data_IF_517006096557
#
_entry.id   IF_517006096557
#
_cell.length_a   1.000
_cell.length_b   1.000
_cell.length_c   1.000
_cell.angle_alpha   90.00
_cell.angle_beta   90.00
_cell.angle_gamma   90.00
#
_symmetry.space_group_name_H-M   'P 1'
#
loop_
_entity.id
_entity.type
_entity.pdbx_description
1 polymer ?
#
# COMPACT_ATOMS: atom_id res chain seq x y z
N UNK A 1 27.62 34.84 -38.66
CA UNK A 1 26.20 35.62 -37.45
C UNK A 1 26.09 33.92 -37.25
N UNK A 2 26.43 33.57 -35.70
CA UNK A 2 25.97 32.26 -35.48
C UNK A 2 25.32 32.40 -34.33
N UNK A 3 23.78 31.40 -35.10
CA UNK A 3 22.75 31.89 -33.82
C UNK A 3 23.10 30.96 -32.49
N UNK A 4 23.30 31.70 -31.20
CA UNK A 4 22.83 30.31 -30.24
C UNK A 4 21.72 30.01 -29.70
N UNK A 5 21.14 28.76 -29.62
CA UNK A 5 19.85 28.20 -29.64
C UNK A 5 20.18 27.94 -28.20
N UNK A 6 19.51 28.57 -27.40
CA UNK A 6 19.32 28.55 -26.12
C UNK A 6 18.22 27.37 -26.08
N UNK A 7 18.20 26.02 -26.03
CA UNK A 7 17.26 25.52 -25.45
C UNK A 7 17.13 25.63 -23.84
N UNK A 8 15.76 25.92 -23.66
CA UNK A 8 15.59 26.35 -22.37
C UNK A 8 14.63 25.19 -21.75
N UNK A 9 15.44 24.22 -21.10
CA UNK A 9 14.72 23.02 -19.91
C UNK A 9 13.55 23.71 -19.34
N UNK A 10 12.19 23.10 -19.44
CA UNK A 10 10.95 23.25 -18.65
C UNK A 10 11.50 22.13 -17.85
N UNK A 11 11.50 22.62 -16.34
CA UNK A 11 11.18 21.63 -15.39
C UNK A 11 9.85 20.76 -15.38
N UNK A 12 10.01 19.29 -16.02
CA UNK A 12 8.90 18.86 -15.99
C UNK A 12 7.96 18.81 -14.35
N UNK A 13 7.04 19.06 -13.84
CA UNK A 13 6.53 18.90 -12.92
C UNK A 13 5.68 17.46 -12.62
N UNK A 14 6.67 16.91 -11.66
CA UNK A 14 6.04 15.79 -11.25
C UNK A 14 4.77 15.51 -10.33
N UNK A 15 3.94 14.97 -11.06
CA UNK A 15 2.30 14.81 -10.49
C UNK A 15 2.25 13.75 -9.42
N UNK A 16 1.59 14.21 -8.59
CA UNK A 16 1.31 13.12 -7.41
C UNK A 16 0.05 12.47 -7.44
N UNK A 17 -0.34 11.11 -8.05
CA UNK A 17 -1.29 10.73 -8.05
C UNK A 17 -1.93 10.00 -6.56
N UNK A 18 -2.98 9.83 -6.22
CA UNK A 18 -3.61 9.48 -5.45
C UNK A 18 -4.70 8.32 -5.65
N UNK A 19 -4.66 6.51 -5.48
CA UNK A 19 -5.27 5.97 -5.85
C UNK A 19 -6.11 4.96 -4.32
N UNK A 20 -6.99 5.29 -4.51
CA UNK A 20 -8.48 4.25 -3.41
C UNK A 20 -8.96 3.13 -3.76
N UNK A 21 -8.81 2.17 -2.99
CA UNK A 21 -9.93 0.94 -2.69
C UNK A 21 -10.92 0.94 -2.01
N UNK A 22 -11.81 0.25 -1.80
CA UNK A 22 -12.97 -0.25 -0.98
C UNK A 22 -13.12 -1.63 -0.87
N UNK A 23 -13.13 -1.75 0.09
CA UNK A 23 -13.72 -3.66 0.75
C UNK A 23 -14.85 -3.84 0.05
N UNK A 24 -15.23 -4.70 0.00
CA UNK A 24 -16.42 -4.86 -0.81
C UNK A 24 -17.60 -5.16 0.94
N UNK A 25 -18.45 -5.11 0.67
CA UNK A 25 -19.63 -5.11 2.05
C UNK A 25 -19.71 -7.13 2.12
N UNK A 26 -19.47 -7.37 3.09
CA UNK A 26 -19.60 -8.88 3.79
C UNK A 26 -20.69 -9.39 4.20
N UNK A 27 -21.69 -8.66 4.37
CA UNK A 27 -23.18 -9.15 5.01
C UNK A 27 -23.89 -7.78 5.00
N UNK A 28 -25.40 -8.13 5.24
CA UNK A 28 -26.16 -7.48 5.79
C UNK A 28 -26.30 -7.34 7.26
N UNK A 29 -26.19 -6.12 7.58
CA UNK A 29 -26.20 -5.59 9.08
C UNK A 29 -27.52 -6.07 9.92
N UNK A 30 -27.46 -6.78 11.20
CA UNK A 30 -28.11 -7.72 11.93
C UNK A 30 -28.40 -6.52 12.99
N UNK A 31 -27.99 -5.99 13.64
CA UNK A 31 -28.63 -4.85 14.66
C UNK A 31 -27.97 -3.22 15.20
N UNK A 32 -26.54 -2.97 14.50
CA UNK A 32 -26.72 -1.67 15.07
C UNK A 32 -25.63 -0.81 14.11
N UNK A 33 -25.75 -1.39 12.82
CA UNK A 33 -24.76 -0.24 11.65
C UNK A 33 -25.51 -0.09 10.46
N UNK A 34 -24.96 1.06 9.34
CA UNK A 34 -25.26 1.48 8.52
C UNK A 34 -25.76 0.44 7.20
N UNK A 35 -26.13 1.11 6.17
CA UNK A 35 -26.89 0.37 4.94
C UNK A 35 -25.14 -0.42 4.16
N UNK A 36 -23.71 -0.32 4.60
CA UNK A 36 -23.05 -0.20 3.64
C UNK A 36 -21.93 -1.00 4.16
N UNK A 37 -22.52 -1.78 5.70
CA UNK A 37 -21.02 -2.38 6.43
C UNK A 37 -20.35 -3.75 6.04
N UNK A 38 -19.15 -3.29 6.09
CA UNK A 38 -18.35 -4.78 6.52
C UNK A 38 -18.14 -5.37 8.03
N UNK A 39 -18.64 -6.22 7.94
CA UNK A 39 -18.94 -7.48 9.39
C UNK A 39 -17.66 -7.53 9.57
N UNK A 40 -17.14 -7.77 10.46
CA UNK A 40 -15.77 -7.95 10.94
C UNK A 40 -16.21 -9.36 12.15
N UNK A 41 -16.75 -10.25 11.35
CA UNK A 41 -17.45 -11.33 13.01
C UNK A 41 -16.08 -11.88 13.72
N UNK A 42 -16.69 -11.64 14.91
CA UNK A 42 -15.51 -12.51 15.81
C UNK A 42 -15.38 -14.15 15.49
N UNK A 43 -15.95 -14.51 14.69
CA UNK A 43 -15.60 -16.32 14.67
C UNK A 43 -14.90 -16.26 13.57
N UNK A 44 -14.39 -15.42 12.66
CA UNK A 44 -13.12 -14.90 11.37
C UNK A 44 -12.48 -14.16 11.65
N UNK A 45 -11.82 -15.40 11.11
CA UNK A 45 -10.30 -13.82 10.38
C UNK A 45 -10.77 -13.67 8.19
N UNK A 46 -9.85 -12.32 8.59
CA UNK A 46 -10.70 -12.01 7.08
C UNK A 46 -9.08 -11.79 6.13
N UNK A 47 -9.03 -11.57 4.82
CA UNK A 47 -8.22 -11.01 4.03
C UNK A 47 -9.04 -10.05 3.26
N UNK A 48 -8.20 -8.95 2.69
CA UNK A 48 -9.34 -8.00 1.63
C UNK A 48 -7.48 -8.40 0.97
N UNK A 49 -7.37 -8.82 -0.50
CA UNK A 49 -6.54 -8.90 -1.46
C UNK A 49 -7.01 -7.62 -2.69
N UNK A 50 -6.23 -6.69 -2.75
CA UNK A 50 -6.18 -6.07 -3.73
C UNK A 50 -5.26 -6.12 -4.86
N UNK A 51 -5.71 -6.25 -6.20
CA UNK A 51 -5.05 -6.54 -6.98
C UNK A 51 -5.04 -5.27 -8.00
N UNK A 52 -3.86 -5.49 -9.16
CA UNK A 52 -3.83 -4.92 -10.45
C UNK A 52 -3.54 -3.52 -10.22
N UNK A 53 -2.36 -3.37 -8.98
CA UNK A 53 -1.62 -2.09 -8.71
C UNK A 53 0.05 -2.23 -9.60
N UNK A 54 -0.01 -0.94 -10.21
CA UNK A 54 0.99 -0.60 -11.26
C UNK A 54 2.21 0.49 -10.89
N UNK A 55 3.30 0.08 -10.27
CA UNK A 55 3.65 1.21 -9.65
C UNK A 55 5.07 1.78 -10.62
N UNK A 56 5.56 0.82 -11.87
CA UNK A 56 6.35 1.44 -12.92
C UNK A 56 6.40 3.13 -12.95
N UNK A 57 8.05 3.27 -12.48
CA UNK A 57 8.27 4.83 -12.43
C UNK A 57 7.56 5.59 -11.04
N UNK A 58 7.09 4.86 -10.34
CA UNK A 58 6.59 5.81 -8.68
C UNK A 58 7.01 4.88 -8.21
N UNK A 59 6.73 5.72 -6.98
CA UNK A 59 6.89 5.33 -5.63
C UNK A 59 6.14 5.81 -4.54
N UNK A 60 5.68 5.12 -3.68
CA UNK A 60 4.93 5.30 -2.63
C UNK A 60 4.73 6.32 -1.83
N UNK A 61 4.53 7.56 -1.99
CA UNK A 61 5.00 8.34 -0.66
C UNK A 61 4.13 8.33 0.48
N UNK A 62 2.60 7.93 0.92
CA UNK A 62 1.72 8.12 1.70
C UNK A 62 0.94 6.91 1.39
N UNK A 63 0.50 6.09 2.86
CA UNK A 63 -0.87 5.43 2.37
C UNK A 63 -1.54 5.14 4.14
N UNK A 64 -2.43 5.23 3.87
CA UNK A 64 -3.64 5.38 4.84
C UNK A 64 -4.46 3.66 4.82
N UNK A 65 -5.17 3.06 5.77
CA UNK A 65 -6.42 2.14 5.65
C UNK A 65 -7.26 2.94 6.77
N UNK A 66 -8.28 3.01 6.31
CA UNK A 66 -9.28 3.74 7.05
C UNK A 66 -10.41 2.80 7.33
N UNK A 67 -10.95 2.92 8.19
CA UNK A 67 -12.12 2.00 8.64
C UNK A 67 -13.28 2.94 9.07
N UNK A 68 -14.39 3.44 8.70
CA UNK A 68 -15.58 4.33 8.75
C UNK A 68 -16.10 3.62 10.20
N UNK A 69 -16.86 4.80 11.00
CA UNK A 69 -17.63 4.34 12.21
C UNK A 69 -17.43 2.87 12.55
N UNK A 70 -16.24 2.62 13.06
CA UNK A 70 -16.10 1.56 13.93
C UNK A 70 -16.41 1.37 14.87
N UNK A 71 -17.08 0.04 15.61
CA UNK A 71 -17.16 0.10 17.08
C UNK A 71 -17.44 -1.26 17.01
N UNK A 72 -16.85 -1.87 18.36
CA UNK A 72 -16.91 -3.13 18.88
C UNK A 72 -18.92 -3.15 19.59
N UNK A 73 -19.30 -4.44 19.00
CA UNK A 73 -20.64 -4.90 19.52
C UNK A 73 -21.06 -4.88 21.14
N UNK A 74 -20.05 -4.96 21.75
CA UNK A 74 -20.38 -5.06 23.21
C UNK A 74 -19.18 -4.40 24.07
N UNK A 75 -19.12 -4.37 25.78
CA UNK A 75 -18.29 -3.77 26.67
C UNK A 75 -16.85 -4.90 26.63
N UNK A 76 -17.05 -6.17 26.20
CA UNK A 76 -16.25 -6.99 26.71
C UNK A 76 -14.62 -6.74 25.93
N UNK A 77 -13.78 -6.60 26.57
CA UNK A 77 -12.33 -6.79 25.76
C UNK A 77 -12.21 -7.33 24.45
N UNK A 78 -11.87 -6.41 23.74
CA UNK A 78 -11.55 -6.77 22.34
C UNK A 78 -10.09 -6.30 21.90
N UNK A 79 -9.96 -6.99 20.72
CA UNK A 79 -8.90 -6.45 20.02
C UNK A 79 -9.02 -6.54 18.63
N UNK A 80 -8.31 -5.62 17.24
CA UNK A 80 -9.04 -5.77 16.18
C UNK A 80 -7.21 -6.06 15.55
N UNK A 81 -6.78 -6.93 15.00
CA UNK A 81 -5.27 -7.17 14.83
C UNK A 81 -5.11 -6.68 12.79
N UNK A 82 -4.21 -6.06 12.80
CA UNK A 82 -4.12 -5.79 11.29
C UNK A 82 -2.67 -5.92 10.69
N UNK A 83 -2.69 -6.54 9.52
CA UNK A 83 -1.42 -6.83 9.02
C UNK A 83 -1.27 -6.63 7.48
N UNK A 84 -0.61 -6.13 6.66
CA UNK A 84 0.03 -6.01 5.53
C UNK A 84 0.60 -7.19 5.08
N UNK A 85 -0.06 -8.05 4.27
CA UNK A 85 0.63 -9.59 3.53
C UNK A 85 0.78 -9.28 2.29
N UNK A 86 2.00 -9.45 1.30
CA UNK A 86 2.29 -10.03 0.31
C UNK A 86 1.53 -10.19 -0.62
N UNK A 87 0.49 -11.52 -0.18
CA UNK A 87 -0.34 -11.56 -0.76
C UNK A 87 -1.63 -12.49 -0.48
N UNK A 88 -2.78 -12.69 -0.66
CA UNK A 88 -3.62 -13.51 -0.24
C UNK A 88 -3.82 -14.64 -1.36
N UNK A 89 -4.43 -15.93 -0.42
CA UNK A 89 -4.85 -17.32 -1.84
C UNK A 89 -5.74 -16.27 -2.89
N UNK A 90 -6.88 -15.71 -2.21
CA UNK A 90 -8.23 -15.45 -3.14
C UNK A 90 -8.30 -13.71 -3.24
N UNK A 91 -8.91 -13.17 -4.41
CA UNK A 91 -8.90 -11.95 -4.66
C UNK A 91 -10.32 -11.82 -3.94
N UNK A 92 -9.47 -10.25 -3.76
CA UNK A 92 -11.60 -9.48 -2.84
C UNK A 92 -11.26 -10.12 -1.19
N UNK A 93 -12.24 -10.30 -0.99
CA UNK A 93 -12.81 -10.38 0.54
C UNK A 93 -12.85 -11.72 0.88
N UNK A 94 -12.15 -11.95 1.63
CA UNK A 94 -12.45 -13.96 1.87
C UNK A 94 -12.16 -13.98 3.42
N UNK A 95 -12.76 -15.11 4.01
CA UNK A 95 -12.61 -15.30 5.25
C UNK A 95 -12.36 -16.73 5.61
N UNK A 96 -12.15 -17.46 7.16
CA UNK A 96 -12.10 -18.49 7.44
C UNK A 96 -12.54 -18.59 8.89
N UNK A 97 -13.25 -19.51 9.51
CA UNK A 97 -13.41 -19.50 10.89
C UNK A 97 -12.82 -20.46 11.75
N UNK A 98 -12.04 -19.17 12.91
CA UNK A 98 -11.15 -19.32 13.94
C UNK A 98 -11.36 -19.49 15.26
N UNK A 99 -12.45 -18.95 15.68
CA UNK A 99 -13.35 -19.79 16.75
C UNK A 99 -14.79 -20.13 16.57
N UNK A 100 -15.10 -21.23 17.43
CA UNK A 100 -16.15 -21.89 17.65
C UNK A 100 -17.61 -21.22 17.16
N UNK A 101 -18.40 -21.23 16.62
CA UNK A 101 -19.56 -20.53 16.31
C UNK A 101 -20.57 -20.40 17.17
N UNK A 102 -20.44 -20.81 18.71
CA UNK A 102 -21.27 -20.80 19.72
C UNK A 102 -20.52 -20.18 20.77
N UNK A 103 -18.85 -19.32 20.26
CA UNK A 103 -17.93 -18.72 21.59
C UNK A 103 -18.58 -17.13 21.52
N UNK A 104 -19.70 -16.73 22.70
CA UNK A 104 -20.05 -15.95 22.93
C UNK A 104 -19.98 -15.50 24.33
N UNK A 105 -19.10 -14.85 24.98
CA UNK A 105 -18.27 -13.66 24.15
C UNK A 105 -17.03 -14.34 24.12
N UNK A 106 -16.20 -13.54 23.66
CA UNK A 106 -15.02 -14.03 23.15
C UNK A 106 -14.29 -14.06 24.22
N UNK A 107 -13.20 -15.00 24.85
CA UNK A 107 -12.76 -15.50 25.96
C UNK A 107 -10.89 -15.11 25.48
N UNK A 108 -10.60 -14.98 24.32
CA UNK A 108 -9.54 -15.15 24.16
C UNK A 108 -8.95 -13.76 22.94
N UNK A 109 -7.75 -13.47 23.31
CA UNK A 109 -7.38 -12.43 22.25
C UNK A 109 -5.89 -12.96 21.40
N UNK A 110 -6.45 -13.52 20.81
CA UNK A 110 -5.46 -14.25 19.49
C UNK A 110 -5.00 -14.26 18.73
N UNK A 111 -4.06 -13.35 17.73
CA UNK A 111 -3.53 -13.23 16.69
C UNK A 111 -3.41 -14.07 15.75
N UNK A 112 -4.49 -14.43 14.63
CA UNK A 112 -4.49 -15.65 13.75
C UNK A 112 -3.32 -15.25 12.33
N UNK A 113 -3.00 -14.21 12.43
CA UNK A 113 -2.14 -13.59 11.54
C UNK A 113 -0.78 -13.57 12.15
N UNK A 114 -0.33 -13.93 13.51
CA UNK A 114 0.72 -14.40 14.00
C UNK A 114 1.55 -15.60 14.20
N UNK A 115 2.46 -15.67 14.63
CA UNK A 115 3.59 -16.83 15.08
C UNK A 115 3.24 -18.04 14.01
N UNK A 116 2.96 -19.24 15.16
CA UNK A 116 2.34 -20.39 14.53
C UNK A 116 0.58 -20.51 13.58
N UNK A 117 -0.51 -19.84 14.25
CA UNK A 117 -1.65 -19.74 13.90
C UNK A 117 -1.74 -18.83 12.19
N UNK A 118 -0.70 -18.25 11.98
CA UNK A 118 -0.29 -17.62 10.88
C UNK A 118 0.33 -18.78 9.81
N UNK A 119 1.08 -19.69 10.37
CA UNK A 119 1.71 -20.80 9.52
C UNK A 119 0.96 -21.60 8.83
N UNK A 120 -0.01 -21.75 9.90
CA UNK A 120 -1.45 -22.51 9.40
C UNK A 120 -2.31 -22.20 8.95
N UNK A 121 -2.34 -20.50 8.62
CA UNK A 121 -3.22 -19.36 8.03
C UNK A 121 -4.21 -20.31 6.84
N UNK A 122 -5.24 -20.85 6.41
CA UNK A 122 -6.28 -21.22 5.22
C UNK A 122 -5.91 -20.14 4.40
N UNK A 123 -5.94 -18.61 4.62
CA UNK A 123 -6.22 -17.90 3.68
C UNK A 123 -4.68 -17.16 3.11
N UNK A 124 -3.61 -17.83 3.47
CA UNK A 124 -2.10 -17.16 3.30
C UNK A 124 -1.40 -18.67 2.29
N UNK A 125 -0.99 -18.27 1.51
CA UNK A 125 0.02 -19.26 1.25
C UNK A 125 1.70 -19.39 2.45
N UNK A 126 1.77 -20.83 1.97
CA UNK A 126 3.43 -20.94 2.74
C UNK A 126 4.36 -19.61 2.56
N UNK A 127 5.13 -19.32 3.31
CA UNK A 127 5.71 -17.59 2.46
C UNK A 127 5.42 -16.72 2.10
N UNK A 128 4.26 -16.07 2.38
CA UNK A 128 3.59 -15.24 2.13
C UNK A 128 4.71 -14.13 2.96
N UNK A 129 5.11 -13.01 2.90
CA UNK A 129 5.59 -11.92 3.79
C UNK A 129 4.12 -11.52 4.34
N UNK A 130 4.59 -11.02 5.74
CA UNK A 130 3.59 -10.36 6.95
C UNK A 130 4.46 -9.95 7.37
N UNK A 131 3.48 -8.06 7.31
CA UNK A 131 4.18 -7.19 8.43
C UNK A 131 2.82 -6.78 9.30
N UNK A 132 2.84 -6.76 10.50
CA UNK A 132 2.18 -6.11 11.09
C UNK A 132 1.79 -4.97 11.18
N UNK A 133 0.44 -4.32 11.28
CA UNK A 133 0.27 -2.65 11.33
C UNK A 133 -0.08 -2.56 12.56
N UNK A 134 -1.06 -3.11 13.10
CA UNK A 134 -1.59 -2.49 14.25
C UNK A 134 -2.25 -3.53 14.83
N UNK A 135 -2.53 -3.26 16.75
CA UNK A 135 -3.79 -3.55 17.49
C UNK A 135 -4.40 -2.43 17.80
N UNK A 136 -5.78 -2.78 17.64
CA UNK A 136 -6.87 -1.45 18.42
C UNK A 136 -8.09 -2.37 18.87
N UNK A 137 -8.28 -1.66 19.90
CA UNK A 137 -9.48 -1.98 20.83
C UNK A 137 -10.81 -0.83 20.62
N UNK A 138 -11.79 -1.19 20.43
CA UNK A 138 -13.28 -0.09 20.11
C UNK A 138 -14.18 -0.02 21.15
N UNK A 139 -14.39 1.24 21.77
CA UNK A 139 -16.33 0.86 22.63
C UNK A 139 -16.68 0.65 21.41
N UNK A 140 -18.38 0.42 22.27
CA UNK A 140 -19.48 0.48 21.66
C UNK A 140 -19.86 1.95 20.18
N UNK A 141 -18.98 2.72 21.08
CA UNK A 141 -19.17 4.11 20.35
C UNK A 141 -18.55 4.36 18.92
N UNK A 142 -19.12 4.16 17.75
CA UNK A 142 -19.00 4.68 16.31
C UNK A 142 -17.56 5.50 16.56
N UNK A 143 -16.81 5.45 15.69
CA UNK A 143 -15.88 6.37 15.19
C UNK A 143 -15.13 5.98 14.19
N UNK A 144 -14.67 6.52 13.60
CA UNK A 144 -13.43 6.55 12.05
C UNK A 144 -12.41 6.53 12.73
N UNK A 145 -11.46 5.38 12.42
CA UNK A 145 -10.53 4.67 12.64
C UNK A 145 -9.22 5.20 11.53
N UNK A 146 -8.47 5.94 11.40
CA UNK A 146 -7.46 5.71 10.35
C UNK A 146 -6.01 5.26 10.58
N UNK A 147 -5.43 4.24 10.08
CA UNK A 147 -3.75 3.78 10.33
C UNK A 147 -3.04 4.48 8.83
N UNK A 148 -2.10 5.30 9.37
CA UNK A 148 -0.91 5.87 8.78
C UNK A 148 0.24 5.01 8.85
N UNK A 149 0.79 4.52 7.81
CA UNK A 149 1.90 4.12 7.43
C UNK A 149 2.84 4.91 7.94
N UNK A 150 3.95 4.27 8.34
CA UNK A 150 5.08 4.15 8.75
C UNK A 150 5.97 4.31 7.23
N UNK A 151 6.89 5.11 7.35
CA UNK A 151 8.02 5.05 6.49
C UNK A 151 8.55 3.87 6.07
N UNK A 152 8.82 2.66 7.01
CA UNK A 152 9.69 1.61 6.90
C UNK A 152 8.36 0.78 6.10
N UNK A 153 6.94 0.85 6.81
CA UNK A 153 5.78 0.19 6.05
C UNK A 153 5.27 0.40 5.07
N UNK A 154 5.82 1.92 4.06
CA UNK A 154 5.45 2.08 2.75
C UNK A 154 7.02 1.29 1.76
N UNK A 155 7.81 1.05 2.46
CA UNK A 155 8.78 0.38 1.90
C UNK A 155 8.34 -1.01 1.56
N UNK A 156 7.80 -1.45 2.45
CA UNK A 156 7.10 -3.27 2.56
C UNK A 156 6.23 -2.71 1.22
N UNK A 157 5.16 -2.19 1.47
CA UNK A 157 3.93 -2.21 1.11
C UNK A 157 4.68 -2.09 -0.64
N UNK A 158 5.33 -1.35 -1.25
CA UNK A 158 5.86 -1.13 -2.23
C UNK A 158 6.59 -2.37 -2.97
N UNK A 159 7.51 -2.97 -1.78
CA UNK A 159 8.10 -4.17 -2.16
C UNK A 159 7.33 -5.32 -2.57
N UNK A 160 6.14 -5.24 -1.98
CA UNK A 160 4.90 -6.31 -1.88
C UNK A 160 3.76 -6.16 -3.40
N UNK A 161 3.77 -4.73 -3.61
CA UNK A 161 3.40 -4.71 -4.75
C UNK A 161 4.38 -4.67 -5.83
N UNK A 162 5.33 -5.12 -5.77
CA UNK A 162 6.77 -5.09 -6.51
C UNK A 162 6.46 -6.90 -7.30
N UNK A 163 6.18 -7.43 -6.24
CA UNK A 163 6.17 -9.07 -5.93
C UNK A 163 4.84 -9.65 -6.53
N UNK A 164 4.08 -9.02 -7.46
CA UNK A 164 3.07 -9.58 -8.11
C UNK A 164 1.86 -8.57 -8.90
N UNK A 165 2.29 -7.41 -8.45
CA UNK A 165 0.97 -6.47 -8.43
C UNK A 165 -0.35 -6.72 -7.69
N UNK A 166 -0.20 -7.26 -6.39
CA UNK A 166 -0.85 -7.33 -5.60
C UNK A 166 -0.37 -7.26 -4.18
N UNK A 167 -1.65 -7.23 -3.30
CA UNK A 167 -1.64 -7.18 -1.91
C UNK A 167 -2.22 -7.51 -0.97
N UNK A 168 -2.50 -8.01 0.35
CA UNK A 168 -3.44 -7.98 0.83
C UNK A 168 -3.41 -7.57 2.12
N UNK A 169 -4.43 -7.24 2.76
CA UNK A 169 -4.89 -7.18 4.33
C UNK A 169 -5.49 -8.26 5.12
N UNK A 170 -4.76 -8.39 6.33
CA UNK A 170 -5.17 -9.51 7.34
C UNK A 170 -5.78 -8.69 8.44
N UNK A 171 -6.87 -9.27 8.47
CA UNK A 171 -7.62 -8.77 10.06
C UNK A 171 -8.64 -9.46 10.69
N UNK A 172 -7.82 -9.48 11.97
CA UNK A 172 -8.47 -10.76 12.61
C UNK A 172 -9.16 -9.65 14.21
N UNK A 173 -10.40 -10.05 13.97
CA UNK A 173 -10.84 -9.59 15.37
C UNK A 173 -11.69 -10.78 15.92
N UNK A 174 -11.16 -10.07 17.14
CA UNK A 174 -10.92 -10.82 18.20
C UNK A 174 -12.30 -10.21 19.29
N UNK A 175 -13.47 -10.37 19.04
CA UNK A 175 -14.55 -9.53 19.43
C UNK A 175 -15.12 -8.91 18.05
N UNK A 176 -16.19 -8.78 17.89
CA UNK A 176 -17.12 -8.41 16.78
C UNK A 176 -17.51 -7.10 16.58
N UNK A 177 -16.63 -6.50 15.22
CA UNK A 177 -16.60 -5.05 14.87
C UNK A 177 -17.81 -4.75 13.89
N UNK A 178 -18.44 -3.89 14.07
CA UNK A 178 -19.37 -3.29 13.03
C UNK A 178 -18.55 -2.02 12.51
N UNK A 179 -18.89 -1.80 11.30
CA UNK A 179 -18.00 -0.65 10.43
C UNK A 179 -19.03 -0.38 9.17
N UNK A 180 -18.71 1.06 8.20
CA UNK A 180 -19.37 1.13 7.36
C UNK A 180 -18.09 1.43 6.44
N UNK A 181 -17.62 0.69 6.22
CA UNK A 181 -16.85 0.18 4.98
C UNK A 181 -15.35 0.31 5.24
N UNK A 182 -14.20 -0.51 5.01
CA UNK A 182 -13.14 -0.36 4.92
C UNK A 182 -12.59 0.39 3.56
N UNK A 183 -11.43 1.46 3.56
CA UNK A 183 -10.42 2.24 2.50
C UNK A 183 -9.61 2.18 2.42
N UNK A 184 -8.41 1.32 1.66
CA UNK A 184 -7.25 1.60 1.47
C UNK A 184 -6.80 2.55 0.53
N UNK A 185 -6.08 4.15 0.62
CA UNK A 185 -5.65 4.73 -0.08
C UNK A 185 -4.11 5.31 -0.11
N UNK A 186 -3.92 5.30 -0.95
CA UNK A 186 -1.82 5.41 -1.40
C UNK A 186 -1.66 6.63 -2.69
N UNK A 187 -0.90 7.39 -2.01
CA UNK A 187 -0.25 8.45 -2.76
C UNK A 187 1.22 8.18 -3.56
N UNK A 188 1.15 8.24 -4.96
CA UNK A 188 2.22 7.91 -5.73
C UNK A 188 3.34 9.37 -5.98
N UNK A 189 4.34 9.37 -6.20
CA UNK A 189 5.73 10.34 -6.88
C UNK A 189 6.14 9.71 -7.88
N UNK A 190 6.22 10.41 -9.01
CA UNK A 190 7.71 9.70 -10.03
C UNK A 190 8.85 9.23 -9.51
N UNK A 191 9.03 8.39 -9.54
CA UNK A 191 10.43 7.68 -9.56
C UNK A 191 11.95 9.14 -10.01
N UNK A 192 12.62 9.65 -9.18
CA UNK A 192 13.36 10.68 -9.81
C UNK A 192 14.11 9.66 -10.73
N UNK A 193 13.77 9.47 -11.85
CA UNK A 193 15.06 9.12 -13.26
C UNK A 193 15.86 10.58 -13.12
N UNK A 194 17.27 10.05 -13.49
CA UNK A 194 18.28 11.18 -14.02
C UNK A 194 17.56 12.06 -15.12
N UNK A 195 17.22 13.41 -14.98
CA UNK A 195 16.58 14.39 -15.56
C UNK A 195 16.99 14.59 -16.88
N UNK A 196 15.99 14.79 -17.75
CA UNK A 196 16.92 14.76 -19.37
C UNK A 196 17.74 16.15 -19.40
N UNK A 197 17.83 16.96 -18.28
CA UNK A 197 18.98 17.50 -17.80
C UNK A 197 20.86 16.92 -17.74
N UNK A 198 20.71 15.84 -17.20
CA UNK A 198 21.78 15.00 -17.32
C UNK A 198 21.93 14.17 -18.46
N UNK A 199 21.51 13.99 -19.30
CA UNK A 199 21.42 13.78 -20.35
C UNK A 199 21.27 14.42 -21.67
N UNK A 200 21.23 16.22 -21.13
CA UNK A 200 21.62 16.87 -22.48
C UNK A 200 22.73 17.81 -21.86
N UNK A 201 23.49 17.40 -20.19
CA UNK A 201 24.73 17.95 -19.83
C UNK A 201 25.61 16.54 -20.35
N UNK A 202 25.14 15.68 -20.76
CA UNK A 202 26.07 14.38 -20.91
C UNK A 202 26.29 14.90 -22.67
N UNK A 203 24.82 15.40 -23.67
CA UNK A 203 25.28 15.58 -24.95
C UNK A 203 25.88 16.59 -24.93
N UNK A 204 25.93 18.00 -24.11
CA UNK A 204 26.50 19.36 -24.47
C UNK A 204 27.77 18.93 -24.27
N UNK A 205 28.26 17.92 -23.27
CA UNK A 205 29.51 17.12 -22.83
C UNK A 205 30.34 16.99 -24.10
N UNK A 206 29.37 15.83 -24.65
CA UNK A 206 30.09 15.00 -25.84
C UNK A 206 30.39 16.12 -27.44
N UNK A 207 29.47 16.78 -27.23
CA UNK A 207 29.49 17.81 -28.26
C UNK A 207 30.58 18.87 -28.26
N UNK A 208 31.13 19.26 -26.95
CA UNK A 208 32.10 20.43 -26.88
C UNK A 208 33.20 19.56 -26.72
N UNK A 209 33.49 18.13 -26.29
CA UNK A 209 34.55 17.71 -26.63
C UNK A 209 34.79 17.22 -27.96
N UNK A 210 34.18 16.65 -28.64
CA UNK A 210 34.42 16.49 -30.12
C UNK A 210 34.44 18.10 -30.77
N UNK A 211 33.92 19.21 -30.87
CA UNK A 211 34.20 20.34 -30.93
C UNK A 211 36.06 20.66 -30.75
N UNK A 212 36.26 20.42 -29.44
CA UNK A 212 37.69 21.22 -29.17
C UNK A 212 38.58 20.08 -30.23
N UNK A 213 38.47 18.96 -30.12
CA UNK A 213 39.02 18.12 -31.19
C UNK A 213 38.90 18.70 -32.38
N UNK A 214 38.08 19.23 -32.72
CA UNK A 214 38.18 19.25 -34.37
C UNK A 214 39.06 20.79 -34.82
N UNK A 215 38.68 21.89 -33.47
CA UNK A 215 40.19 22.62 -33.72
C UNK A 215 41.54 22.34 -33.50
N UNK A 216 41.77 21.69 -32.81
CA UNK A 216 42.91 21.53 -32.42
C UNK A 216 43.69 20.73 -34.19
N UNK A 217 43.06 19.72 -34.77
CA UNK A 217 43.24 19.19 -35.81
C UNK A 217 43.38 20.48 -36.78
N UNK A 218 42.47 21.58 -37.13
CA UNK A 218 42.76 22.65 -37.86
C UNK A 218 43.83 23.43 -37.68
N UNK A 219 44.46 23.68 -36.14
CA UNK A 219 45.44 24.75 -36.04
C UNK A 219 46.47 24.00 -36.13
N UNK A 220 46.51 22.65 -36.19
CA UNK A 220 47.98 21.28 -36.52
C UNK A 220 47.89 21.49 -38.11
N UNK A 221 47.38 22.31 -39.27
CA UNK A 221 47.23 21.74 -40.08
C UNK A 221 47.70 23.47 -41.14
N UNK A 222 47.12 24.53 -40.23
CA UNK A 222 47.83 26.29 -40.78
C UNK A 222 49.15 26.18 -40.25
N UNK A 223 49.81 25.18 -39.58
CA UNK A 223 51.35 25.76 -39.36
C UNK A 223 52.53 24.35 -40.27
N UNK A 224 51.72 23.73 -41.18
CA UNK A 224 53.03 23.16 -41.93
C UNK A 224 52.76 23.88 -43.54
#
# INVERSE_FOLDING_TARGET
MLAALVVIALPAVASADTITFQAPATGANQGSGGPNQFNLDHHEAYTWRIDGVNLSGKTITSATLTFRNISNWDTNKNMLFIHLLDTARRAGVNSFQDAPATQVPVIDINDDFAGTRYLNNPLVAPGTGNTFLTQQSFTTTGRDFVYTFTADQLKVLSAYFLNGGDIAFGFDPDCHFWNDGIAFSFTTAPTATPEPATLALLGTGLAGLYYSRKRKKQQAQIIN
#
